data_IF_405872299343
#
_entry.id   IF_405872299343
#
_cell.length_a   1.000
_cell.length_b   1.000
_cell.length_c   1.000
_cell.angle_alpha   90.00
_cell.angle_beta   90.00
_cell.angle_gamma   90.00
#
_symmetry.space_group_name_H-M   'P 1'
#
loop_
_entity.id
_entity.type
_entity.pdbx_description
1 polymer ?
#
# COMPACT_ATOMS: atom_id res chain seq x y z
N UNK A 1 5.93 -2.79 17.08
CA UNK A 1 5.62 -2.65 15.26
C UNK A 1 4.67 -4.03 15.15
N UNK A 2 3.87 -4.20 14.42
CA UNK A 2 2.82 -5.87 14.26
C UNK A 2 3.36 -6.15 12.61
N UNK A 3 3.49 -7.34 12.27
CA UNK A 3 3.11 -7.49 11.24
C UNK A 3 2.25 -8.47 10.10
N UNK A 4 2.03 -8.01 8.80
CA UNK A 4 0.61 -8.16 7.82
C UNK A 4 1.01 -8.97 7.13
N UNK A 5 0.24 -9.55 6.13
CA UNK A 5 0.59 -9.87 5.17
C UNK A 5 -0.47 -9.42 3.82
N UNK A 6 -0.27 -9.60 2.53
CA UNK A 6 -1.15 -8.70 1.77
C UNK A 6 -1.80 -9.52 0.69
N UNK A 7 -2.60 -9.69 0.52
CA UNK A 7 -4.03 -10.13 0.05
C UNK A 7 -3.41 -10.50 -1.49
N UNK A 8 -2.79 -9.27 -2.15
CA UNK A 8 -2.54 -9.15 -3.54
C UNK A 8 -1.64 -10.66 -3.85
N UNK A 9 -0.86 -11.19 -3.31
CA UNK A 9 -0.02 -12.45 -3.64
C UNK A 9 -1.21 -13.63 -3.88
N UNK A 10 -2.53 -13.58 -3.04
CA UNK A 10 -3.58 -14.46 -3.37
C UNK A 10 -4.27 -14.20 -4.40
N UNK A 11 -4.32 -13.63 -5.16
CA UNK A 11 -5.33 -13.34 -6.25
C UNK A 11 -5.88 -14.35 -7.14
N UNK A 12 -5.33 -15.79 -6.78
CA UNK A 12 -5.88 -17.03 -7.22
C UNK A 12 -6.63 -17.70 -6.14
N UNK A 13 -7.19 -17.04 -5.32
CA UNK A 13 -7.37 -17.63 -4.14
C UNK A 13 -9.02 -16.43 -3.84
N UNK A 14 -9.89 -16.96 -2.73
CA UNK A 14 -11.16 -16.36 -2.38
C UNK A 14 -10.38 -15.50 -1.70
N UNK A 15 -10.64 -14.35 -1.67
CA UNK A 15 -10.38 -13.46 -0.05
C UNK A 15 -10.60 -13.96 0.94
N UNK A 16 -11.75 -14.91 1.31
CA UNK A 16 -11.81 -15.95 2.57
C UNK A 16 -10.51 -16.82 3.03
N UNK A 17 -10.16 -17.44 2.02
CA UNK A 17 -9.00 -18.00 1.96
C UNK A 17 -7.93 -17.66 2.37
N UNK A 18 -7.60 -16.61 1.22
CA UNK A 18 -6.33 -15.78 1.68
C UNK A 18 -6.24 -15.07 3.25
N UNK A 19 -7.24 -14.34 3.56
CA UNK A 19 -7.31 -14.42 5.38
C UNK A 19 -7.43 -15.26 6.18
N UNK A 20 -7.80 -16.60 5.96
CA UNK A 20 -7.67 -17.85 6.96
C UNK A 20 -6.05 -18.43 6.86
N UNK A 21 -5.70 -17.94 5.50
CA UNK A 21 -4.67 -18.38 5.67
C UNK A 21 -3.76 -17.61 6.23
N UNK A 22 -3.47 -16.13 6.27
CA UNK A 22 -2.56 -15.89 6.86
C UNK A 22 -2.90 -15.71 8.38
N UNK A 23 -4.05 -16.00 8.45
CA UNK A 23 -4.17 -16.34 9.98
C UNK A 23 -3.37 -17.45 10.58
N UNK A 24 -3.42 -17.92 10.09
CA UNK A 24 -2.84 -19.55 10.25
C UNK A 24 -1.56 -19.89 10.68
N UNK A 25 -0.89 -19.21 9.61
CA UNK A 25 0.57 -18.38 9.19
C UNK A 25 1.35 -18.16 10.78
N UNK A 26 -0.15 -16.99 11.35
CA UNK A 26 0.28 -16.62 12.42
C UNK A 26 0.97 -14.90 12.09
N UNK A 27 -0.16 -13.97 11.32
CA UNK A 27 0.53 -12.59 10.86
C UNK A 27 -0.30 -12.14 11.86
N UNK A 28 -0.68 -10.77 12.33
CA UNK A 28 -1.29 -9.84 13.24
C UNK A 28 -2.38 -9.36 12.40
N UNK A 29 -1.94 -9.53 11.25
CA UNK A 29 -3.06 -8.53 10.41
C UNK A 29 -3.02 -8.92 9.29
N UNK A 30 -4.12 -8.29 8.04
CA UNK A 30 -3.91 -8.56 6.47
C UNK A 30 -4.18 -7.06 6.08
N UNK A 31 -3.35 -7.02 4.78
CA UNK A 31 -3.51 -5.78 4.27
C UNK A 31 -4.73 -6.38 2.96
N UNK A 32 -5.62 -6.02 2.57
CA UNK A 32 -6.89 -5.94 1.62
C UNK A 32 -6.52 -5.76 0.57
N UNK A 33 -6.50 -6.64 -1.04
CA UNK A 33 -6.70 -5.82 -1.93
C UNK A 33 -8.04 -5.16 -1.98
N UNK A 34 -7.76 -3.62 -2.51
CA UNK A 34 -9.28 -3.31 -2.88
C UNK A 34 -9.74 -3.10 -4.30
N UNK A 35 -9.49 -4.48 -5.12
CA UNK A 35 -9.72 -4.72 -6.29
C UNK A 35 -9.99 -5.82 -6.76
N UNK A 36 -10.19 -6.43 -8.05
CA UNK A 36 -10.76 -7.47 -8.19
C UNK A 36 -9.16 -8.67 -7.98
N UNK A 37 -9.23 -9.83 -7.56
CA UNK A 37 -10.27 -10.61 -7.78
C UNK A 37 -11.18 -10.40 -6.18
N UNK A 38 -10.33 -9.51 -4.80
CA UNK A 38 -11.22 -9.54 -3.69
C UNK A 38 -11.83 -8.64 -3.21
N UNK A 39 -11.54 -7.23 -2.85
CA UNK A 39 -12.84 -6.03 -2.28
C UNK A 39 -12.89 -4.68 -3.38
N UNK A 40 -13.12 -5.29 -4.63
CA UNK A 40 -13.37 -4.53 -5.36
C UNK A 40 -14.76 -3.81 -5.36
N UNK A 41 -14.77 -2.37 -4.39
CA UNK A 41 -16.09 -1.75 -3.87
C UNK A 41 -17.14 -1.51 -4.99
N UNK A 42 -16.94 -2.00 -6.11
CA UNK A 42 -18.45 -2.24 -6.78
C UNK A 42 -19.00 -2.97 -7.21
N UNK A 43 -18.19 -4.22 -6.52
CA UNK A 43 -19.22 -5.57 -6.85
C UNK A 43 -18.77 -6.42 -5.36
N UNK A 44 -18.46 -5.94 -4.22
CA UNK A 44 -18.30 -6.06 -2.99
C UNK A 44 -19.62 -6.12 -2.09
N UNK A 45 -20.39 -6.92 -1.93
CA UNK A 45 -21.74 -7.11 -1.08
C UNK A 45 -21.74 -7.11 0.29
N UNK A 46 -22.86 -6.02 0.78
CA UNK A 46 -22.69 -6.10 2.40
C UNK A 46 -22.61 -7.16 2.83
N UNK A 47 -22.83 -8.62 2.49
CA UNK A 47 -22.98 -9.99 2.87
C UNK A 47 -21.59 -10.24 3.31
N UNK A 48 -20.58 -9.92 1.70
CA UNK A 48 -18.83 -10.15 2.31
C UNK A 48 -18.71 -9.18 2.90
N UNK A 49 -18.84 -8.38 3.03
CA UNK A 49 -18.59 -7.43 4.31
C UNK A 49 -18.94 -7.83 5.59
N UNK A 50 -19.76 -8.30 5.51
CA UNK A 50 -20.15 -9.02 6.81
C UNK A 50 -19.19 -9.92 7.67
N UNK A 51 -19.27 -10.86 6.41
CA UNK A 51 -18.47 -12.52 6.42
C UNK A 51 -17.06 -11.69 6.66
N UNK A 52 -16.41 -10.89 6.14
CA UNK A 52 -14.86 -10.38 6.54
C UNK A 52 -14.94 -9.97 7.76
N UNK A 53 -16.04 -8.98 8.37
CA UNK A 53 -15.55 -8.38 9.69
C UNK A 53 -16.06 -9.07 10.51
N UNK A 54 -16.55 -10.39 10.33
CA UNK A 54 -17.27 -11.92 11.30
C UNK A 54 -15.68 -11.97 11.09
N UNK A 55 -14.59 -12.72 10.07
CA UNK A 55 -13.69 -13.36 9.91
C UNK A 55 -12.65 -12.83 11.10
N UNK A 56 -12.23 -11.26 10.94
CA UNK A 56 -11.56 -10.38 11.71
C UNK A 56 -11.65 -10.28 12.80
N UNK A 57 -13.04 -10.50 13.79
CA UNK A 57 -13.39 -10.37 14.75
C UNK A 57 -13.00 -11.80 15.11
N UNK A 58 -13.40 -12.95 14.75
CA UNK A 58 -13.55 -14.29 15.24
C UNK A 58 -11.78 -14.49 15.44
N UNK A 59 -11.06 -14.45 14.72
CA UNK A 59 -9.40 -14.73 14.77
C UNK A 59 -8.81 -13.45 15.89
N UNK A 60 -9.51 -11.88 16.01
CA UNK A 60 -9.06 -11.32 17.00
C UNK A 60 -7.87 -10.88 15.93
N UNK A 61 -7.93 -10.65 14.82
CA UNK A 61 -6.67 -9.87 13.92
C UNK A 61 -7.05 -8.66 13.26
N UNK A 62 -6.24 -7.84 13.12
CA UNK A 62 -6.86 -6.29 12.43
C UNK A 62 -6.37 -6.04 10.39
N UNK A 63 -7.46 -5.89 10.06
CA UNK A 63 -6.96 -5.13 8.44
C UNK A 63 -5.86 -4.30 9.03
N UNK A 64 -4.63 -4.09 8.31
CA UNK A 64 -3.36 -3.33 8.55
C UNK A 64 -3.72 -1.93 7.32
N UNK A 65 -4.70 -2.15 6.15
CA UNK A 65 -4.13 -1.31 5.06
C UNK A 65 -5.37 -2.34 4.48
N UNK A 66 -5.79 -0.94 3.07
CA UNK A 66 -6.79 -1.31 1.64
C UNK A 66 -5.71 -0.69 0.84
N UNK A 67 -5.30 -1.79 0.15
CA UNK A 67 -4.48 -1.44 -0.72
C UNK A 67 -5.47 -0.93 -2.29
N UNK A 68 -5.56 0.18 -2.50
CA UNK A 68 -6.33 0.75 -3.56
C UNK A 68 -5.14 0.69 -4.66
N UNK A 69 -3.72 0.88 -4.77
CA UNK A 69 -3.18 1.14 -5.69
C UNK A 69 -3.55 0.72 -7.20
N UNK A 70 -3.82 -0.57 -7.42
CA UNK A 70 -4.37 -0.82 -8.39
C UNK A 70 -6.04 -0.90 -9.24
N UNK A 71 -6.26 -0.33 -10.48
CA UNK A 71 -7.79 -0.66 -10.77
C UNK A 71 -8.01 -1.60 -11.87
N UNK A 72 -6.96 -3.30 -11.70
CA UNK A 72 -8.00 -4.24 -12.91
C UNK A 72 -9.60 -4.27 -13.55
N UNK A 73 -9.98 -4.23 -12.17
CA UNK A 73 -10.84 -4.04 -12.60
C UNK A 73 -11.76 -3.16 -14.09
N UNK A 74 -11.04 -1.87 -14.14
CA UNK A 74 -11.55 -1.51 -15.18
C UNK A 74 -9.86 -0.54 -16.36
N UNK A 75 -9.35 -1.48 -16.10
CA UNK A 75 -7.88 -0.95 -16.58
C UNK A 75 -6.66 -1.86 -16.41
N UNK A 76 -5.42 -1.71 -15.69
CA UNK A 76 -4.28 -1.99 -15.69
C UNK A 76 -3.48 -1.48 -13.49
N UNK A 77 -2.22 -1.84 -13.81
CA UNK A 77 -1.65 -1.36 -12.53
C UNK A 77 -2.13 0.25 -12.20
N UNK A 78 -1.31 0.75 -12.76
CA UNK A 78 -1.22 2.44 -13.58
C UNK A 78 -2.22 3.02 -14.22
N UNK A 79 -3.16 2.88 -14.61
CA UNK A 79 -4.31 2.98 -15.66
C UNK A 79 -6.19 2.66 -15.19
N UNK A 80 -6.91 4.01 -14.89
CA UNK A 80 -6.86 5.02 -15.29
C UNK A 80 -5.95 5.72 -13.93
N UNK A 81 -4.79 6.21 -14.21
CA UNK A 81 -4.18 7.12 -13.48
C UNK A 81 -4.49 8.17 -12.78
N UNK A 82 -4.36 9.06 -11.73
CA UNK A 82 -4.67 10.74 -11.30
C UNK A 82 -4.28 11.36 -12.09
N UNK A 83 -3.37 11.07 -13.04
CA UNK A 83 -2.73 12.26 -14.12
C UNK A 83 -2.97 12.22 -15.64
N UNK A 84 -4.08 11.29 -15.62
CA UNK A 84 -4.41 11.05 -17.31
C UNK A 84 -4.95 12.45 -18.05
N UNK A 85 -4.88 12.22 -19.05
CA UNK A 85 -4.98 13.60 -20.22
C UNK A 85 -6.38 13.98 -20.41
N UNK A 86 -7.27 12.73 -20.40
CA UNK A 86 -8.70 12.54 -20.00
C UNK A 86 -8.75 12.43 -18.75
N UNK A 87 -9.83 13.64 -18.72
CA UNK A 87 -10.86 13.84 -17.79
C UNK A 87 -12.06 13.19 -17.10
N UNK A 88 -12.55 12.07 -17.83
CA UNK A 88 -13.50 11.20 -17.22
C UNK A 88 -12.95 10.04 -16.73
N UNK A 89 -11.74 9.43 -16.99
CA UNK A 89 -10.24 8.53 -17.12
C UNK A 89 -10.08 8.89 -15.54
N UNK A 90 -9.31 10.29 -15.23
CA UNK A 90 -9.14 10.70 -14.02
C UNK A 90 -10.15 10.50 -13.07
N UNK A 91 -11.56 10.64 -13.39
CA UNK A 91 -12.92 11.03 -12.54
C UNK A 91 -13.01 9.48 -12.40
N UNK A 92 -12.34 8.50 -12.77
CA UNK A 92 -12.84 6.69 -12.72
C UNK A 92 -11.61 6.23 -11.01
N UNK A 93 -10.31 6.82 -11.23
CA UNK A 93 -9.00 6.93 -10.54
C UNK A 93 -10.05 8.03 -9.22
N UNK A 94 -10.47 9.14 -9.27
CA UNK A 94 -10.67 9.53 -8.01
C UNK A 94 -11.98 8.84 -7.41
N UNK A 95 -12.98 8.53 -8.38
CA UNK A 95 -14.20 7.60 -7.76
C UNK A 95 -13.98 6.56 -7.26
N UNK A 96 -12.81 5.67 -7.88
CA UNK A 96 -12.47 4.49 -7.00
C UNK A 96 -11.83 4.54 -5.25
N UNK A 97 -11.12 6.01 -5.37
CA UNK A 97 -10.24 5.93 -4.09
C UNK A 97 -11.47 6.43 -2.95
N UNK A 98 -12.29 7.51 -3.37
CA UNK A 98 -13.62 7.94 -2.58
C UNK A 98 -14.09 6.36 -2.45
N UNK A 99 -14.30 5.42 -3.33
CA UNK A 99 -15.40 4.01 -2.83
C UNK A 99 -14.30 3.19 -2.07
N UNK A 100 -12.75 3.56 -2.05
CA UNK A 100 -12.32 2.63 -1.26
C UNK A 100 -12.38 3.36 -0.16
N UNK A 101 -12.24 4.27 0.14
CA UNK A 101 -12.39 4.89 2.00
C UNK A 101 -13.68 4.57 2.40
N UNK A 102 -14.87 5.11 1.57
CA UNK A 102 -16.12 4.45 2.30
C UNK A 102 -16.09 3.06 2.85
N UNK A 103 -15.16 2.21 2.05
CA UNK A 103 -15.19 1.10 2.18
C UNK A 103 -14.26 -0.20 3.21
N UNK A 104 -13.13 1.10 3.64
CA UNK A 104 -12.44 1.42 4.58
C UNK A 104 -13.15 1.63 5.74
N UNK A 105 -14.07 2.53 6.11
CA UNK A 105 -14.84 3.08 7.11
C UNK A 105 -15.82 1.36 7.42
N UNK A 106 -16.37 0.82 6.68
CA UNK A 106 -17.38 0.15 6.48
C UNK A 106 -16.60 -1.19 7.31
N UNK A 107 -15.34 -1.86 6.38
CA UNK A 107 -14.48 -2.54 7.41
C UNK A 107 -14.18 -2.62 8.43
N UNK A 108 -14.09 -1.05 8.91
CA UNK A 108 -12.80 -0.69 10.00
C UNK A 108 -11.53 -0.64 9.97
N UNK A 109 -11.14 -0.41 8.32
CA UNK A 109 -9.81 -0.06 8.32
C UNK A 109 -9.16 1.78 8.47
N UNK A 110 -8.38 1.87 9.29
CA UNK A 110 -8.01 2.98 9.46
C UNK A 110 -7.40 3.87 7.87
N UNK A 111 -6.87 2.97 6.93
CA UNK A 111 -6.15 3.63 6.13
C UNK A 111 -6.52 3.01 4.89
N UNK A 112 -6.27 3.78 3.77
CA UNK A 112 -5.84 3.18 2.18
C UNK A 112 -4.93 3.74 1.83
N UNK A 113 -3.80 2.96 0.83
CA UNK A 113 -2.76 3.33 0.28
C UNK A 113 -3.02 3.51 -1.36
N UNK A 114 -2.61 4.60 -2.00
CA UNK A 114 -2.96 4.54 -3.87
C UNK A 114 -1.34 4.74 -4.30
N UNK A 115 -1.65 4.71 -5.58
CA UNK A 115 -0.74 5.20 -6.24
C UNK A 115 -0.26 6.59 -6.20
N UNK A 116 1.18 6.92 -6.80
CA UNK A 116 1.55 8.26 -6.08
C UNK A 116 1.41 9.36 -7.42
N UNK A 117 0.44 9.34 -7.88
CA UNK A 117 -0.21 9.73 -9.02
C UNK A 117 -0.31 9.57 -10.38
N UNK A 118 0.61 8.65 -11.29
CA UNK A 118 0.70 7.50 -11.66
C UNK A 118 2.08 7.56 -12.87
N UNK A 119 2.36 7.22 -13.82
CA UNK A 119 3.03 7.37 -15.11
C UNK A 119 3.48 8.93 -15.46
N UNK A 120 4.28 9.03 -15.56
CA UNK A 120 4.72 10.74 -16.09
C UNK A 120 4.13 10.52 -17.79
N UNK A 121 3.45 11.50 -18.47
CA UNK A 121 2.74 11.44 -19.54
C UNK A 121 3.66 12.32 -20.14
N UNK A 122 4.36 11.80 -21.18
CA UNK A 122 5.12 12.83 -22.19
C UNK A 122 4.27 14.14 -23.09
N UNK A 123 2.61 13.79 -23.06
CA UNK A 123 2.11 14.28 -24.09
C UNK A 123 1.10 15.68 -23.57
N UNK A 124 2.76 16.70 -23.73
CA UNK A 124 2.42 17.78 -24.00
C UNK A 124 2.06 18.58 -22.42
N UNK A 125 1.83 17.92 -21.40
CA UNK A 125 1.66 18.55 -19.66
C UNK A 125 3.12 18.11 -19.21
N UNK A 126 3.38 19.39 -18.57
CA UNK A 126 4.66 19.72 -17.78
C UNK A 126 4.54 18.88 -16.76
N UNK A 127 5.77 18.13 -15.95
CA UNK A 127 5.77 17.77 -14.33
C UNK A 127 4.82 18.51 -13.56
N UNK A 128 4.75 19.77 -13.69
CA UNK A 128 4.19 20.61 -12.70
C UNK A 128 3.00 20.75 -12.55
N UNK A 129 2.74 20.58 -14.09
CA UNK A 129 0.80 20.73 -14.59
C UNK A 129 0.57 19.28 -13.74
N UNK A 130 0.95 18.08 -14.08
CA UNK A 130 0.78 16.71 -13.72
C UNK A 130 0.41 16.59 -11.80
N UNK A 131 1.50 17.17 -11.46
CA UNK A 131 1.54 17.27 -10.23
C UNK A 131 0.67 18.26 -9.18
N UNK A 132 0.06 19.66 -10.39
CA UNK A 132 -1.35 20.04 -9.58
C UNK A 132 -2.77 19.67 -10.13
N UNK A 133 -2.34 19.05 -11.55
CA UNK A 133 -3.44 17.73 -11.40
C UNK A 133 -3.29 17.07 -10.38
N UNK A 134 -2.72 15.99 -9.93
CA UNK A 134 -2.92 14.94 -8.96
C UNK A 134 -3.17 15.51 -7.57
N UNK A 135 -2.21 16.87 -7.04
CA UNK A 135 -2.80 17.67 -6.28
C UNK A 135 -4.25 17.98 -5.94
N UNK A 136 -5.21 18.38 -6.78
CA UNK A 136 -6.46 18.85 -6.78
C UNK A 136 -7.31 17.26 -6.70
N UNK A 137 -6.74 16.46 -7.55
CA UNK A 137 -7.82 15.27 -7.08
C UNK A 137 -7.60 14.98 -5.56
N UNK A 138 -6.06 15.17 -5.04
CA UNK A 138 -6.15 14.22 -3.87
C UNK A 138 -7.18 15.32 -2.63
N UNK A 139 -7.20 16.87 -3.21
CA UNK A 139 -7.98 17.63 -2.48
C UNK A 139 -9.40 17.57 -2.49
N UNK A 140 -9.96 16.89 -3.90
CA UNK A 140 -11.35 16.49 -4.15
C UNK A 140 -11.60 15.13 -2.98
N UNK A 141 -10.81 14.65 -2.38
CA UNK A 141 -11.13 13.45 -1.77
C UNK A 141 -10.81 13.32 -0.02
N UNK A 142 -10.46 14.54 0.44
CA UNK A 142 -9.46 14.76 1.70
C UNK A 142 -10.79 15.24 2.52
N UNK A 143 -11.76 15.75 2.39
CA UNK A 143 -12.89 16.12 3.04
C UNK A 143 -13.89 14.65 3.21
N UNK A 144 -13.98 13.82 1.94
CA UNK A 144 -14.37 12.23 2.00
C UNK A 144 -13.41 11.36 3.14
N UNK A 145 -12.46 11.61 3.25
CA UNK A 145 -11.25 10.69 4.07
C UNK A 145 -11.32 11.27 5.87
N UNK A 146 -11.34 12.38 5.43
CA UNK A 146 -11.55 13.45 7.00
C UNK A 146 -13.37 12.65 8.05
N UNK A 147 -14.33 12.63 6.72
CA UNK A 147 -15.64 12.75 7.51
C UNK A 147 -16.02 10.88 7.82
N UNK A 148 -15.12 10.21 7.10
CA UNK A 148 -15.09 8.63 7.06
C UNK A 148 -14.58 8.42 7.74
N UNK A 149 -12.98 9.01 8.61
CA UNK A 149 -12.01 8.75 9.56
C UNK A 149 -11.45 7.82 9.13
N UNK A 150 -10.45 7.65 7.74
CA UNK A 150 -9.91 7.08 6.88
C UNK A 150 -8.78 7.70 6.34
N UNK A 151 -7.32 7.74 6.65
CA UNK A 151 -5.99 7.97 5.97
C UNK A 151 -5.60 7.58 4.52
N UNK A 152 -5.83 8.19 3.75
CA UNK A 152 -4.99 8.20 2.34
C UNK A 152 -3.49 7.99 2.63
N UNK A 153 -2.99 6.97 1.87
CA UNK A 153 -1.70 7.38 2.20
C UNK A 153 -1.12 6.90 0.61
N UNK A 154 -0.11 8.47 -0.14
CA UNK A 154 0.79 7.72 -1.13
C UNK A 154 1.61 7.22 -0.94
N UNK A 155 1.66 6.22 -1.86
CA UNK A 155 3.24 5.05 -2.09
C UNK A 155 3.90 5.60 -3.40
N UNK A 156 5.15 6.08 -3.05
CA UNK A 156 6.04 6.83 -4.17
C UNK A 156 6.67 5.07 -4.55
N UNK A 157 6.74 5.79 -6.19
CA UNK A 157 7.10 4.41 -6.69
C UNK A 157 8.40 4.36 -8.02
N UNK A 158 9.43 3.90 -8.11
CA UNK A 158 9.88 3.84 -9.30
C UNK A 158 9.00 4.18 -10.72
N UNK A 159 9.03 5.54 -11.50
CA UNK A 159 8.69 5.58 -12.54
C UNK A 159 7.63 6.11 -12.48
N UNK A 160 6.76 6.66 -11.53
CA UNK A 160 5.68 7.09 -11.40
C UNK A 160 6.14 8.75 -10.84
N UNK A 161 4.74 9.60 -10.74
CA UNK A 161 5.20 10.81 -10.56
C UNK A 161 5.66 11.49 -9.41
N UNK A 162 6.17 10.48 -8.14
CA UNK A 162 6.88 10.59 -7.55
C UNK A 162 7.64 9.76 -7.03
N UNK A 163 8.59 9.43 -7.15
CA UNK A 163 9.25 8.18 -6.79
C UNK A 163 10.38 8.08 -5.39
N UNK A 164 10.85 9.21 -4.94
CA UNK A 164 11.29 9.36 -3.80
C UNK A 164 11.60 10.38 -2.98
N UNK A 165 11.87 9.80 -1.62
CA UNK A 165 11.44 10.79 -0.25
C UNK A 165 11.49 12.54 -0.70
N UNK A 166 12.45 12.84 -1.26
CA UNK A 166 12.45 14.43 -1.62
C UNK A 166 11.38 14.76 -2.45
N UNK A 167 10.59 14.30 -3.78
CA UNK A 167 9.47 14.51 -4.43
C UNK A 167 8.56 13.99 -3.12
N UNK A 168 8.43 13.26 -2.26
CA UNK A 168 7.32 13.13 -1.19
C UNK A 168 7.02 14.70 -0.41
N UNK A 169 8.13 14.72 0.00
CA UNK A 169 8.24 15.55 1.12
C UNK A 169 7.67 17.01 0.64
N UNK A 170 7.90 17.25 -0.47
CA UNK A 170 7.54 18.48 -1.50
C UNK A 170 6.67 18.51 -2.04
N UNK A 171 5.53 17.45 -1.99
CA UNK A 171 3.94 16.88 -2.63
C UNK A 171 3.34 17.19 -1.03
N UNK A 172 4.01 16.33 0.02
CA UNK A 172 3.21 16.48 1.15
C UNK A 172 3.01 17.81 2.02
N UNK A 173 4.01 18.62 1.91
CA UNK A 173 3.98 19.55 2.04
C UNK A 173 3.05 21.15 1.83
N UNK A 174 2.27 20.12 0.74
CA UNK A 174 0.90 21.20 0.14
C UNK A 174 -0.51 20.66 0.96
N UNK A 175 -0.42 19.78 1.57
CA UNK A 175 -1.59 19.44 2.52
C UNK A 175 -1.58 19.63 4.07
N UNK A 176 -2.13 20.59 4.63
CA UNK A 176 -2.20 20.51 6.33
C UNK A 176 -3.57 19.41 6.19
N UNK A 177 -3.51 18.33 6.44
CA UNK A 177 -3.98 17.64 6.72
C UNK A 177 -3.48 16.15 7.81
N UNK A 178 -3.98 15.35 8.84
CA UNK A 178 -3.65 14.08 9.66
C UNK A 178 -4.13 13.15 8.33
N UNK A 179 -4.86 13.31 7.46
CA UNK A 179 -6.08 12.08 7.22
C UNK A 179 -5.29 12.34 5.52
N UNK A 180 -3.82 12.32 5.56
CA UNK A 180 -3.00 11.79 4.15
C UNK A 180 -1.50 11.70 5.22
N UNK A 181 -1.01 10.65 4.46
CA UNK A 181 0.05 10.31 4.66
C UNK A 181 1.01 9.15 3.54
N UNK A 182 1.98 8.21 4.27
CA UNK A 182 2.77 7.68 3.56
C UNK A 182 2.47 5.96 4.02
N UNK A 183 2.29 5.39 2.96
CA UNK A 183 2.83 3.94 2.14
C UNK A 183 4.00 4.07 2.14
N UNK A 184 5.11 3.54 3.12
CA UNK A 184 6.38 3.48 2.73
C UNK A 184 6.79 1.65 2.14
N UNK A 185 6.88 2.14 0.99
CA UNK A 185 7.46 0.80 0.76
C UNK A 185 9.37 0.52 0.53
N UNK A 186 9.70 -0.19 1.30
CA UNK A 186 10.99 -0.22 1.44
C UNK A 186 12.02 -0.46 -0.04
N UNK A 187 11.48 -1.38 -0.83
CA UNK A 187 12.07 -1.61 -2.26
C UNK A 187 11.62 -0.89 -3.05
N UNK A 188 10.62 0.27 -3.12
CA UNK A 188 10.45 1.28 -3.91
C UNK A 188 11.84 2.21 -3.75
N UNK A 189 11.86 2.50 -2.39
CA UNK A 189 13.25 3.30 -1.87
C UNK A 189 14.71 2.90 -2.16
N UNK A 190 14.50 1.75 -2.57
CA UNK A 190 16.16 1.09 -2.53
C UNK A 190 16.13 1.35 -4.21
N UNK A 191 14.93 1.08 -5.09
CA UNK A 191 14.92 1.05 -6.33
C UNK A 191 15.25 2.20 -6.88
N UNK A 192 15.17 3.41 -6.70
CA UNK A 192 15.10 4.31 -6.49
C UNK A 192 16.91 5.26 -6.16
N UNK A 193 17.49 4.42 -5.69
CA UNK A 193 19.08 4.77 -5.05
C UNK A 193 19.02 5.08 -3.44
N UNK A 194 18.04 5.31 -3.08
CA UNK A 194 17.93 5.54 -1.44
C UNK A 194 18.59 4.13 -0.69
N UNK A 195 19.14 4.43 0.14
CA UNK A 195 19.15 3.61 1.89
C UNK A 195 17.83 3.57 2.17
N UNK A 196 16.62 2.87 2.08
CA UNK A 196 15.36 2.72 3.03
C UNK A 196 15.82 3.04 4.20
N UNK A 197 16.38 2.48 5.29
CA UNK A 197 16.73 2.95 6.38
C UNK A 197 16.94 4.25 6.63
N UNK A 198 17.81 4.92 6.04
CA UNK A 198 17.90 6.51 6.45
C UNK A 198 16.80 7.69 5.64
N UNK A 199 15.48 6.90 4.93
CA UNK A 199 14.54 7.33 4.29
C UNK A 199 13.70 7.13 5.79
N UNK A 200 13.40 6.23 6.80
CA UNK A 200 12.43 6.08 7.34
C UNK A 200 12.86 7.19 8.55
N UNK A 201 13.82 7.72 8.69
CA UNK A 201 14.34 8.93 9.52
C UNK A 201 13.94 10.00 8.97
N UNK A 202 14.18 10.34 7.42
CA UNK A 202 13.47 11.69 7.35
C UNK A 202 12.09 11.58 6.60
N UNK A 203 11.86 10.78 6.81
CA UNK A 203 9.77 10.55 6.29
C UNK A 203 9.12 10.41 7.88
N UNK A 204 10.08 9.80 8.61
CA UNK A 204 9.19 9.53 10.22
C UNK A 204 7.95 9.93 10.76
N UNK A 205 7.80 11.16 10.32
CA UNK A 205 6.43 11.88 10.37
C UNK A 205 5.48 11.99 9.62
N UNK A 206 5.37 11.45 8.65
CA UNK A 206 4.61 10.95 7.73
C UNK A 206 4.48 9.39 7.18
N UNK A 207 5.17 8.19 8.01
CA UNK A 207 4.98 6.81 7.64
C UNK A 207 3.43 6.48 8.39
N UNK A 208 2.77 6.15 7.96
CA UNK A 208 1.71 5.26 8.59
C UNK A 208 1.25 3.53 8.34
N UNK A 209 2.14 3.17 7.84
CA UNK A 209 2.05 1.98 6.79
C UNK A 209 3.62 2.16 6.20
N UNK A 210 3.91 0.26 6.19
CA UNK A 210 4.54 0.26 5.60
C UNK A 210 4.92 -1.48 4.66
N UNK A 211 5.21 -1.34 3.54
CA UNK A 211 5.69 -2.38 2.75
C UNK A 211 6.58 -3.52 3.15
N UNK A 212 7.17 -4.44 3.16
CA UNK A 212 7.99 -5.39 3.46
C UNK A 212 8.35 -6.05 2.44
N UNK A 213 8.89 -6.26 1.61
CA UNK A 213 9.72 -7.60 0.39
C UNK A 213 11.71 -6.99 0.21
N UNK A 214 12.01 -7.58 -0.47
CA UNK A 214 13.35 -7.69 -1.03
C UNK A 214 13.63 -7.46 -2.41
N UNK A 215 14.49 -6.27 -2.45
CA UNK A 215 14.76 -6.30 -4.22
C UNK A 215 16.46 -6.40 -4.43
N UNK A 216 16.58 -7.07 -5.71
CA UNK A 216 17.39 -7.58 -5.80
C UNK A 216 18.82 -6.21 -6.57
N UNK A 217 20.37 -6.73 -6.22
CA UNK A 217 21.15 -5.61 -6.09
C UNK A 217 21.27 -4.53 -7.22
N UNK A 218 20.44 -4.72 -8.37
CA UNK A 218 20.65 -4.08 -9.57
C UNK A 218 19.52 -3.42 -9.52
N UNK A 219 18.55 -3.01 -8.67
CA UNK A 219 17.86 -2.34 -8.35
C UNK A 219 16.64 -2.58 -8.82
N UNK A 220 16.53 -3.57 -9.52
CA UNK A 220 15.13 -3.87 -10.41
C UNK A 220 13.79 -3.80 -9.72
N UNK A 221 12.63 -3.13 -9.77
CA UNK A 221 11.80 -3.29 -9.39
C UNK A 221 10.86 -4.58 -9.50
N UNK A 222 11.25 -5.71 -8.26
CA UNK A 222 11.00 -6.88 -8.71
C UNK A 222 10.36 -7.36 -7.13
N UNK A 223 9.62 -7.77 -6.97
CA UNK A 223 9.54 -7.87 -5.38
C UNK A 223 9.95 -9.74 -5.18
N UNK A 224 11.12 -9.91 -4.36
CA UNK A 224 11.62 -10.71 -4.23
C UNK A 224 11.16 -11.37 -2.20
N UNK A 225 11.51 -12.33 -2.13
CA UNK A 225 11.17 -12.85 -0.58
C UNK A 225 12.34 -12.55 0.25
N UNK A 226 11.89 -11.99 0.98
CA UNK A 226 12.58 -11.28 2.51
C UNK A 226 14.17 -12.28 2.78
N UNK A 227 15.30 -12.10 2.49
CA UNK A 227 16.33 -11.93 2.42
C UNK A 227 17.30 -12.82 1.05
N UNK A 228 16.45 -12.86 0.20
CA UNK A 228 17.07 -13.15 -1.30
C UNK A 228 17.74 -11.85 -1.68
N UNK A 229 17.12 -10.99 -1.68
CA UNK A 229 17.77 -9.65 -2.12
C UNK A 229 19.01 -9.00 -1.38
N UNK A 230 18.99 -7.71 -1.80
CA UNK A 230 19.94 -6.64 -1.38
C UNK A 230 19.81 -5.84 -0.24
N UNK A 231 18.68 -5.76 -0.10
CA UNK A 231 17.82 -5.05 1.41
C UNK A 231 18.63 -5.76 2.70
N UNK A 232 19.35 -4.27 3.67
CA UNK A 232 19.49 -5.20 4.45
C UNK A 232 18.14 -4.41 5.58
N UNK A 233 17.12 -5.69 6.00
CA UNK A 233 16.34 -5.58 6.42
C UNK A 233 15.77 -5.35 8.00
N UNK A 234 17.13 -5.90 8.05
CA UNK A 234 17.30 -5.97 9.85
C UNK A 234 17.87 -4.58 10.09
N UNK A 235 18.66 -3.99 9.40
CA UNK A 235 18.71 -2.16 9.69
C UNK A 235 17.46 -1.45 9.44
N UNK A 236 16.35 -1.54 8.89
CA UNK A 236 15.09 -1.18 7.96
C UNK A 236 14.51 -1.05 9.47
N UNK A 237 14.08 -2.70 10.04
CA UNK A 237 13.03 -2.91 11.08
C UNK A 237 13.46 -2.24 12.22
N UNK A 238 14.88 -2.07 12.73
CA UNK A 238 15.51 -1.61 13.53
C UNK A 238 15.12 0.28 13.68
N UNK A 239 15.58 1.05 12.15
CA UNK A 239 15.07 2.12 11.74
C UNK A 239 13.75 2.65 12.26
N UNK A 240 12.74 1.61 12.01
CA UNK A 240 11.34 1.57 12.15
C UNK A 240 11.42 1.40 14.00
N UNK A 241 11.89 0.49 14.36
CA UNK A 241 11.87 1.10 16.26
C UNK A 241 12.78 1.77 16.53
N UNK A 242 13.59 2.36 15.90
CA UNK A 242 14.13 3.93 16.62
C UNK A 242 13.48 4.74 16.22
N UNK A 243 12.55 5.02 15.39
CA UNK A 243 11.56 6.22 15.45
C UNK A 243 10.54 5.99 16.41
N UNK A 244 10.12 5.00 16.95
CA UNK A 244 8.95 4.65 17.77
C UNK A 244 7.51 4.66 16.43
N UNK A 245 8.36 3.56 15.69
CA UNK A 245 7.08 3.01 15.01
C UNK A 245 6.18 2.29 15.63
N UNK A 246 4.91 1.81 15.45
CA UNK A 246 3.74 1.04 16.44
C UNK A 246 2.79 0.40 15.13
N UNK A 247 2.58 1.00 14.19
CA UNK A 247 2.06 0.22 12.78
C UNK A 247 2.11 -1.07 12.48
N UNK A 248 1.82 -1.29 11.80
CA UNK A 248 2.04 -2.26 10.64
C UNK A 248 3.35 -2.01 9.41
N UNK A 249 3.85 -3.46 9.70
CA UNK A 249 4.92 -3.23 8.70
C UNK A 249 4.18 -4.88 7.80
N UNK A 250 3.59 -4.58 7.16
CA UNK A 250 3.03 -5.58 5.53
C UNK A 250 3.53 -6.01 4.97
N UNK A 251 4.20 -7.57 4.88
CA UNK A 251 4.69 -8.39 3.75
C UNK A 251 4.26 -8.22 2.68
N UNK A 252 4.39 -7.61 1.51
CA UNK A 252 3.77 -7.43 0.22
C UNK A 252 4.82 -8.69 -0.67
N UNK A 253 4.40 -9.45 -1.02
CA UNK A 253 4.90 -10.19 -2.21
C UNK A 253 4.27 -11.16 -3.46
N UNK A 254 3.59 -9.56 -4.16
CA UNK A 254 2.51 -10.00 -5.07
C UNK A 254 3.24 -10.96 -6.65
N UNK A 255 4.43 -11.18 -6.63
CA UNK A 255 4.86 -12.05 -7.54
C UNK A 255 4.65 -13.41 -7.50
N UNK A 256 4.61 -14.42 -6.10
CA UNK A 256 4.75 -15.46 -5.80
C UNK A 256 2.90 -15.62 -5.71
N UNK A 257 2.18 -15.49 -6.67
CA UNK A 257 0.46 -15.76 -6.60
C UNK A 257 0.37 -17.57 -6.59
N UNK A 258 1.79 -18.16 -7.35
CA UNK A 258 1.47 -19.42 -7.50
C UNK A 258 1.40 -20.30 -6.36
N UNK A 259 2.31 -19.62 -5.17
CA UNK A 259 2.68 -20.16 -3.45
C UNK A 259 2.21 -19.50 -2.59
N UNK A 260 1.16 -18.47 -2.29
CA UNK A 260 1.23 -17.17 -1.56
C UNK A 260 1.61 -17.96 -0.27
N UNK A 261 0.87 -18.72 0.10
CA UNK A 261 0.77 -19.56 1.63
C UNK A 261 2.37 -20.15 1.97
N UNK A 262 3.43 -20.67 0.74
CA UNK A 262 4.35 -20.78 1.04
C UNK A 262 5.13 -19.30 1.22
N UNK A 263 4.89 -18.60 0.86
CA UNK A 263 6.09 -17.55 0.86
C UNK A 263 5.53 -16.42 1.75
N UNK A 264 4.36 -16.31 2.74
CA UNK A 264 3.52 -15.66 3.80
C UNK A 264 4.85 -16.32 4.93
N UNK A 265 4.58 -17.58 5.07
CA UNK A 265 5.20 -18.32 6.07
C UNK A 265 6.68 -18.68 6.02
N UNK A 266 7.25 -18.68 4.71
CA UNK A 266 8.39 -18.25 4.36
C UNK A 266 9.27 -16.52 5.45
N UNK A 267 8.13 -15.90 4.75
CA UNK A 267 8.88 -14.75 5.11
C UNK A 267 8.53 -14.17 6.53
N UNK A 268 7.58 -14.72 7.38
CA UNK A 268 6.63 -14.81 8.80
C UNK A 268 8.51 -15.15 9.29
N UNK A 269 8.76 -16.67 8.88
CA UNK A 269 9.98 -17.51 9.67
C UNK A 269 11.04 -16.34 9.50
N UNK A 270 11.49 -15.60 8.06
CA UNK A 270 12.88 -15.09 8.12
C UNK A 270 12.61 -13.70 9.20
N UNK A 271 11.53 -13.05 9.01
CA UNK A 271 11.06 -11.71 10.67
C UNK A 271 11.26 -12.68 11.94
N UNK A 272 10.87 -13.55 12.32
CA UNK A 272 11.34 -14.19 13.58
C UNK A 272 12.73 -15.07 13.67
N UNK A 273 13.26 -14.80 12.81
CA UNK A 273 14.77 -15.29 12.53
C UNK A 273 15.78 -13.92 13.14
N UNK A 274 15.15 -12.76 13.00
CA UNK A 274 15.74 -11.29 12.92
C UNK A 274 15.22 -10.78 14.86
N UNK A 275 14.50 -11.91 15.39
CA UNK A 275 14.16 -11.46 16.80
C UNK A 275 12.95 -10.33 16.74
N UNK A 276 12.21 -10.31 15.81
CA UNK A 276 11.22 -9.22 16.19
C UNK A 276 9.88 -9.43 16.20
N UNK A 277 9.60 -10.51 16.71
CA UNK A 277 8.13 -11.46 16.79
C UNK A 277 8.98 -12.50 18.14
#
# INVERSE_FOLDING_TARGET
MKFAFSTNAFKKHSLKDAINTIYDIGYDGVEILCDIPHAYPKTITDADINEIKQLFSKFEITISNLNAFTLFAIGDTYHPSWVETDVASRKMRIGHTLDCIKLARKLGASNISTEPGGPTISQGLSESDQLKIFENGIYEILDTAKEEDVTLLIEPEPGLLIENSHEFIKFIKNFDSKYIGLNFDIGHFFCVGENPSDAIYRLSEYIRHVHLEDIAADRTHHHLMLGEGAIDIDSVLKSLKNIGYDGFVTVELYPYQECPAIAASQALNFIKSLDYI
#
